data_IF_797230714289
#
_entry.id   IF_797230714289
#
_cell.length_a   1.000
_cell.length_b   1.000
_cell.length_c   1.000
_cell.angle_alpha   90.00
_cell.angle_beta   90.00
_cell.angle_gamma   90.00
#
_symmetry.space_group_name_H-M   'P 1'
#
loop_
_entity.id
_entity.type
_entity.pdbx_description
1 polymer ?
#
# COMPACT_ATOMS: atom_id res chain seq x y z
N UNK A 1 -3.67 1.80 -4.58
CA UNK A 1 -4.47 2.20 -3.35
C UNK A 1 -4.23 1.60 -2.24
N UNK A 2 -4.01 2.96 -1.54
CA UNK A 2 -3.20 2.65 -0.09
C UNK A 2 -4.93 2.08 0.88
N UNK A 3 -4.57 0.97 1.88
CA UNK A 3 -5.02 0.62 2.97
C UNK A 3 -5.05 1.14 4.33
N UNK A 4 -6.15 1.89 4.50
CA UNK A 4 -5.70 2.56 6.04
C UNK A 4 -5.90 1.59 6.82
N UNK A 5 -5.10 1.24 7.87
CA UNK A 5 -4.67 0.49 9.25
C UNK A 5 -5.35 1.26 10.67
N UNK A 6 -4.74 2.37 10.20
CA UNK A 6 -5.31 2.93 11.74
C UNK A 6 -5.09 4.44 11.23
N UNK A 7 -5.29 5.46 12.81
CA UNK A 7 -5.67 6.62 12.86
C UNK A 7 -3.87 7.57 12.57
N UNK A 8 -3.08 6.66 13.07
CA UNK A 8 -1.72 7.18 12.47
C UNK A 8 -1.47 7.00 10.88
N UNK A 9 -1.69 5.78 10.43
CA UNK A 9 -1.84 5.97 9.27
C UNK A 9 -2.38 7.16 7.99
N UNK A 10 -3.73 7.13 8.68
CA UNK A 10 -4.88 8.18 8.11
C UNK A 10 -3.97 9.70 7.99
N UNK A 11 -3.05 9.94 9.07
CA UNK A 11 -2.18 11.09 8.86
C UNK A 11 -1.22 10.93 7.83
N UNK A 12 -0.45 9.91 8.07
CA UNK A 12 0.89 9.63 7.43
C UNK A 12 0.19 9.24 5.78
N UNK A 13 -0.53 8.31 5.30
CA UNK A 13 -0.54 8.08 4.17
C UNK A 13 -1.64 8.81 3.27
N UNK A 14 -1.83 9.97 3.66
CA UNK A 14 -2.27 11.44 3.39
C UNK A 14 -1.14 11.47 2.64
N UNK A 15 -0.39 12.39 3.59
CA UNK A 15 1.49 12.26 2.70
C UNK A 15 1.59 12.00 1.50
N UNK A 16 1.74 10.56 2.33
CA UNK A 16 2.28 9.83 0.98
C UNK A 16 1.32 9.76 -0.16
N UNK A 17 0.30 9.53 -0.11
CA UNK A 17 -0.76 9.66 -1.49
C UNK A 17 -0.44 10.65 -2.29
N UNK A 18 -0.20 12.17 -2.03
CA UNK A 18 0.14 13.01 -2.86
C UNK A 18 1.12 12.92 -2.78
N UNK A 19 2.46 12.33 -2.12
CA UNK A 19 3.88 11.95 -2.84
C UNK A 19 4.17 11.55 -3.58
N UNK A 20 2.94 9.98 -4.07
CA UNK A 20 3.25 9.14 -4.89
C UNK A 20 2.14 9.25 -6.02
N UNK A 21 1.69 10.37 -5.96
CA UNK A 21 0.85 10.72 -7.04
C UNK A 21 1.66 11.65 -7.81
N UNK A 22 2.14 12.60 -7.22
CA UNK A 22 2.82 13.38 -7.32
C UNK A 22 3.71 12.67 -8.91
N UNK A 23 4.33 11.90 -7.86
CA UNK A 23 6.02 10.65 -9.06
C UNK A 23 5.20 10.44 -10.14
N UNK A 24 4.25 9.21 -9.63
CA UNK A 24 3.70 9.03 -11.06
C UNK A 24 2.94 9.55 -11.90
N UNK A 25 2.17 10.60 -11.38
CA UNK A 25 1.55 11.49 -12.50
C UNK A 25 0.26 10.98 -12.60
N UNK A 26 -0.48 10.38 -11.38
CA UNK A 26 -2.16 9.22 -11.62
C UNK A 26 -2.37 9.57 -9.90
N UNK A 27 -4.20 9.02 -9.69
CA UNK A 27 -4.45 9.06 -8.45
C UNK A 27 -3.83 8.18 -7.65
N UNK A 28 -4.26 8.19 -6.65
CA UNK A 28 -3.87 7.08 -5.30
C UNK A 28 -4.81 7.19 -4.16
N UNK A 29 -5.89 6.05 -4.52
CA UNK A 29 -6.84 6.19 -3.99
C UNK A 29 -6.21 5.65 -1.97
N UNK A 30 -7.20 6.42 -1.37
CA UNK A 30 -7.03 5.90 -0.10
C UNK A 30 -8.47 5.46 0.28
N UNK A 31 -8.20 3.95 1.10
CA UNK A 31 -9.36 3.15 1.50
C UNK A 31 -9.49 3.71 2.67
N UNK A 32 -10.75 4.10 3.30
CA UNK A 32 -11.06 3.94 5.02
C UNK A 32 -12.08 2.84 4.97
N UNK A 33 -12.14 2.45 5.71
CA UNK A 33 -13.04 1.32 6.39
C UNK A 33 -13.90 1.81 7.88
N UNK A 34 -15.06 1.95 8.00
CA UNK A 34 -15.79 2.38 8.98
C UNK A 34 -15.23 2.60 9.98
N UNK A 35 -14.25 1.30 10.58
CA UNK A 35 -13.67 1.62 11.93
C UNK A 35 -12.83 2.64 12.12
N UNK A 36 -12.16 2.66 10.81
CA UNK A 36 -10.97 3.36 10.82
C UNK A 36 -11.60 4.92 10.88
N UNK A 37 -12.80 5.20 10.04
CA UNK A 37 -13.40 6.52 9.85
C UNK A 37 -13.83 7.06 11.83
N UNK A 38 -14.64 6.01 12.36
CA UNK A 38 -15.61 6.75 13.33
C UNK A 38 -14.47 6.57 14.51
N UNK A 39 -13.38 5.81 14.80
CA UNK A 39 -12.22 5.52 15.99
C UNK A 39 -11.65 7.04 16.05
N UNK A 40 -11.79 7.60 17.15
CA UNK A 40 -10.22 8.34 17.54
C UNK A 40 -9.08 7.67 17.94
N UNK A 41 -8.15 7.94 18.06
CA UNK A 41 -6.94 7.93 18.70
C UNK A 41 -6.03 9.01 18.76
N UNK A 42 -4.76 8.96 19.82
CA UNK A 42 -3.75 10.14 19.90
C UNK A 42 -2.89 9.63 18.81
N UNK A 43 -2.12 10.74 17.73
CA UNK A 43 -1.33 10.55 16.73
C UNK A 43 -0.31 11.50 16.67
N UNK A 44 1.08 11.15 16.41
CA UNK A 44 2.28 11.68 16.68
C UNK A 44 2.22 12.82 15.00
N UNK A 45 1.93 13.92 15.21
CA UNK A 45 2.00 14.91 13.66
C UNK A 45 3.53 14.39 13.34
N UNK A 46 4.47 14.40 13.94
CA UNK A 46 5.74 14.49 13.48
C UNK A 46 6.16 15.90 12.73
N UNK A 47 7.09 15.95 11.91
CA UNK A 47 7.71 17.29 10.90
C UNK A 47 6.37 17.44 10.03
N UNK A 48 6.01 18.95 10.05
CA UNK A 48 5.10 19.46 9.24
C UNK A 48 5.97 19.61 7.54
N UNK A 49 5.18 19.10 7.37
CA UNK A 49 5.30 19.21 5.59
C UNK A 49 6.20 20.53 4.96
N UNK A 50 6.72 20.73 4.23
CA UNK A 50 7.44 21.84 3.86
C UNK A 50 6.83 21.87 2.01
N UNK A 51 5.95 22.44 2.10
CA UNK A 51 5.01 22.89 0.77
C UNK A 51 5.71 23.78 0.01
N UNK A 52 6.02 23.63 -0.89
CA UNK A 52 6.32 24.73 -1.79
C UNK A 52 5.44 25.58 -2.33
N UNK A 53 5.44 26.94 -2.11
CA UNK A 53 4.40 27.80 -3.10
C UNK A 53 4.42 27.81 -4.35
N UNK A 54 3.43 26.74 -4.99
CA UNK A 54 3.60 26.74 -6.46
C UNK A 54 2.48 27.22 -6.84
N UNK A 55 2.25 27.92 -8.06
CA UNK A 55 1.37 28.44 -8.94
C UNK A 55 1.06 27.55 -9.67
N UNK A 56 -0.35 27.30 -9.70
CA UNK A 56 -1.36 26.78 -10.43
C UNK A 56 -1.45 26.76 -11.98
N UNK A 57 -0.66 26.05 -12.47
CA UNK A 57 -0.37 25.63 -14.10
C UNK A 57 -1.36 24.80 -14.67
N UNK A 58 -2.93 24.68 -15.73
CA UNK A 58 -2.95 23.89 -16.56
C UNK A 58 -2.76 23.96 -18.29
N UNK A 59 -2.00 22.94 -18.70
CA UNK A 59 -1.60 23.12 -19.70
C UNK A 59 -3.42 22.58 -20.49
N UNK A 60 -3.48 22.79 -21.39
CA UNK A 60 -4.46 22.03 -22.47
C UNK A 60 -3.69 21.29 -22.94
N UNK A 61 -3.96 20.15 -22.94
CA UNK A 61 -3.62 18.58 -23.56
C UNK A 61 -4.78 18.08 -24.01
N UNK A 62 -5.48 18.02 -24.91
CA UNK A 62 -6.37 17.43 -25.57
C UNK A 62 -6.24 15.67 -26.15
N UNK A 63 -5.17 15.61 -26.59
CA UNK A 63 -4.64 14.34 -26.34
C UNK A 63 -4.26 13.61 -25.54
N UNK A 64 -4.36 14.38 -23.63
CA UNK A 64 -4.24 13.71 -22.55
C UNK A 64 -5.49 13.37 -22.13
N UNK A 65 -6.74 14.50 -22.19
CA UNK A 65 -7.16 14.74 -21.48
C UNK A 65 -8.73 14.14 -22.44
N UNK A 66 -8.21 14.46 -23.28
CA UNK A 66 -9.70 13.99 -24.08
C UNK A 66 -9.70 12.67 -24.92
N UNK A 67 -10.88 11.39 -25.13
CA UNK A 67 -10.97 10.48 -25.55
C UNK A 67 -10.95 10.67 -26.77
N UNK A 68 -10.36 11.11 -27.87
CA UNK A 68 -10.58 11.56 -29.35
C UNK A 68 -9.72 10.44 -30.30
N UNK A 69 -10.33 9.47 -30.82
CA UNK A 69 -9.94 8.82 -31.61
C UNK A 69 -9.16 7.19 -31.19
N UNK A 70 -9.64 6.29 -31.96
CA UNK A 70 -8.64 5.08 -31.48
C UNK A 70 -7.03 5.21 -31.06
N UNK A 71 -6.46 5.64 -31.59
CA UNK A 71 -4.82 6.01 -31.43
C UNK A 71 -4.74 6.75 -30.31
N UNK A 72 -4.70 7.89 -29.80
CA UNK A 72 -5.36 8.75 -28.74
C UNK A 72 -5.66 7.94 -27.70
N UNK A 73 -6.46 6.97 -27.63
CA UNK A 73 -7.12 5.78 -26.73
C UNK A 73 -6.22 4.94 -26.14
N UNK A 74 -5.46 4.42 -27.25
CA UNK A 74 -4.10 3.05 -27.15
C UNK A 74 -3.08 4.00 -26.32
N UNK A 75 -2.54 4.91 -26.50
CA UNK A 75 -1.48 5.89 -25.93
C UNK A 75 -2.15 6.07 -24.44
N UNK A 76 -3.17 6.58 -24.60
CA UNK A 76 -3.39 6.92 -23.49
C UNK A 76 -3.25 5.78 -22.26
N UNK A 77 -3.82 4.55 -22.70
CA UNK A 77 -3.47 3.21 -21.98
C UNK A 77 -2.44 3.02 -21.54
N UNK A 78 -1.43 2.91 -22.46
CA UNK A 78 -0.36 2.49 -22.44
C UNK A 78 0.14 3.54 -21.51
N UNK A 79 0.23 4.72 -21.15
CA UNK A 79 0.82 6.21 -20.07
C UNK A 79 0.42 5.50 -18.91
N UNK A 80 -1.24 5.10 -19.13
CA UNK A 80 -1.54 4.21 -17.79
C UNK A 80 -0.92 3.19 -17.35
N UNK A 81 -0.22 1.95 -17.74
CA UNK A 81 0.32 1.18 -17.86
C UNK A 81 1.41 1.08 -17.18
N UNK A 82 1.81 2.15 -18.05
CA UNK A 82 3.44 3.08 -17.09
C UNK A 82 3.26 3.65 -15.77
N UNK A 83 2.48 4.53 -15.76
CA UNK A 83 1.83 4.47 -14.02
C UNK A 83 2.19 3.10 -13.14
N UNK A 84 1.47 2.79 -13.64
CA UNK A 84 1.14 1.33 -13.13
C UNK A 84 2.28 0.79 -12.36
N UNK A 85 3.34 0.52 -13.67
CA UNK A 85 4.62 -0.27 -13.21
C UNK A 85 5.32 0.67 -12.78
N UNK A 86 5.49 1.82 -12.28
CA UNK A 86 6.16 2.56 -11.88
C UNK A 86 5.44 2.70 -10.42
N UNK A 87 4.21 2.75 -9.94
CA UNK A 87 3.42 2.54 -8.41
C UNK A 87 4.06 1.13 -7.90
N UNK A 88 4.17 0.25 -8.64
CA UNK A 88 4.44 -1.23 -8.89
C UNK A 88 6.36 -1.02 -8.19
N UNK A 89 6.62 -0.37 -8.54
CA UNK A 89 8.49 -0.50 -8.01
C UNK A 89 8.20 0.65 -6.52
N UNK A 90 7.22 1.40 -6.55
CA UNK A 90 6.93 2.28 -5.21
C UNK A 90 6.30 1.27 -4.08
N UNK A 91 5.51 -0.05 -4.53
CA UNK A 91 4.69 -0.86 -3.58
C UNK A 91 5.60 -1.52 -3.20
N UNK A 92 6.86 -1.92 -3.38
CA UNK A 92 7.26 -3.19 -3.44
C UNK A 92 8.70 -2.51 -1.90
N UNK A 93 9.09 -1.57 -2.14
CA UNK A 93 10.71 -0.64 -1.35
C UNK A 93 10.56 0.61 -1.26
N UNK A 94 9.36 1.31 -1.05
CA UNK A 94 9.72 2.70 -0.93
C UNK A 94 9.38 3.37 0.63
N UNK A 95 10.02 3.76 0.60
CA UNK A 95 10.30 4.49 2.15
C UNK A 95 10.63 6.64 2.21
N UNK A 96 9.55 7.55 2.23
CA UNK A 96 9.09 8.71 1.90
C UNK A 96 10.83 9.27 3.14
N UNK A 97 11.27 10.19 2.29
CA UNK A 97 12.08 11.18 2.78
C UNK A 97 11.41 11.42 4.79
N UNK A 98 10.40 11.48 5.09
CA UNK A 98 9.70 11.25 6.30
C UNK A 98 9.91 10.26 7.37
N UNK A 99 10.15 9.25 6.21
CA UNK A 99 10.49 7.36 7.24
C UNK A 99 9.18 6.71 7.09
N UNK A 100 8.48 6.95 6.46
CA UNK A 100 6.89 6.76 6.33
C UNK A 100 7.36 5.71 5.18
N UNK A 101 6.75 4.29 5.90
CA UNK A 101 7.21 3.23 4.77
C UNK A 101 5.42 2.73 4.81
N UNK A 102 5.56 2.19 3.56
CA UNK A 102 4.26 1.67 2.95
C UNK A 102 4.02 0.71 3.07
N UNK A 103 4.75 -0.16 3.11
CA UNK A 103 4.76 -1.93 3.89
C UNK A 103 5.40 -1.97 4.52
N UNK A 104 5.61 -2.67 5.42
CA UNK A 104 6.32 -3.55 6.54
C UNK A 104 6.44 -4.36 7.20
N UNK A 105 7.86 -5.12 7.36
CA UNK A 105 8.00 -6.66 7.80
C UNK A 105 8.57 -6.82 8.93
N UNK A 106 8.42 -8.09 9.46
CA UNK A 106 8.67 -8.44 10.48
C UNK A 106 9.47 -10.14 10.64
N UNK A 107 10.32 -10.11 11.08
CA UNK A 107 11.15 -11.68 10.71
C UNK A 107 11.10 -11.98 12.72
N UNK A 108 10.46 -12.70 12.60
CA UNK A 108 10.66 -13.79 14.31
C UNK A 108 11.40 -14.72 14.06
N UNK A 109 12.66 -14.36 14.71
CA UNK A 109 13.71 -15.72 14.92
C UNK A 109 13.16 -17.12 15.23
N UNK A 110 13.34 -18.24 14.43
CA UNK A 110 13.13 -19.62 14.56
C UNK A 110 11.61 -19.90 14.25
N UNK A 111 11.01 -18.58 13.82
CA UNK A 111 9.24 -18.62 13.63
C UNK A 111 9.21 -19.18 11.90
N UNK A 112 8.35 -20.39 11.62
CA UNK A 112 8.32 -20.94 10.22
C UNK A 112 6.78 -20.33 9.68
N UNK A 113 6.20 -19.93 10.90
CA UNK A 113 4.90 -19.14 10.51
C UNK A 113 4.86 -17.55 10.35
N UNK A 114 3.97 -17.22 9.13
CA UNK A 114 3.70 -15.63 8.72
C UNK A 114 2.50 -15.66 8.70
N UNK A 115 2.43 -14.45 8.80
CA UNK A 115 0.80 -13.74 8.68
C UNK A 115 1.26 -12.71 7.84
N UNK A 116 0.04 -12.64 6.81
CA UNK A 116 0.24 -11.14 5.77
C UNK A 116 -1.41 -10.46 6.13
N UNK A 117 -1.28 -9.16 6.26
CA UNK A 117 -2.05 -8.87 6.20
C UNK A 117 -2.37 -7.48 5.96
N UNK A 118 -3.58 -6.74 5.77
CA UNK A 118 -3.92 -5.06 5.07
C UNK A 118 -5.09 -4.74 6.25
N UNK A 119 -4.73 -3.42 6.17
CA UNK A 119 -6.01 -2.39 6.41
C UNK A 119 -6.68 -3.02 8.23
N UNK A 120 -8.24 -2.51 8.15
CA UNK A 120 -8.59 -2.64 9.61
C UNK A 120 -8.15 -4.09 10.64
N UNK A 121 -7.89 -4.42 10.01
CA UNK A 121 -7.47 -6.10 10.92
C UNK A 121 -6.32 -5.83 11.69
N UNK A 122 -5.49 -4.67 11.42
CA UNK A 122 -4.07 -4.34 12.39
C UNK A 122 -4.36 -4.43 13.95
N UNK A 123 -5.22 -3.98 14.19
CA UNK A 123 -5.24 -3.59 15.54
C UNK A 123 -5.77 -4.77 16.34
N UNK A 124 -7.01 -5.27 15.34
CA UNK A 124 -6.95 -7.37 15.98
C UNK A 124 -5.73 -8.05 16.03
N UNK A 125 -4.91 -8.24 15.22
CA UNK A 125 -3.57 -9.28 14.90
C UNK A 125 -2.27 -8.51 15.96
N UNK A 126 -2.16 -7.19 15.85
CA UNK A 126 -1.08 -6.47 17.37
C UNK A 126 -2.37 -6.81 18.65
N UNK A 127 -3.51 -6.73 18.87
CA UNK A 127 -3.83 -7.60 20.37
C UNK A 127 -3.69 -8.58 20.62
N UNK A 128 -4.09 -9.64 19.80
CA UNK A 128 -3.70 -11.06 19.46
C UNK A 128 -2.42 -11.50 19.76
N UNK A 129 -1.09 -10.92 18.56
CA UNK A 129 0.37 -11.28 19.20
C UNK A 129 0.67 -10.77 20.87
N UNK A 130 0.19 -9.72 21.01
CA UNK A 130 0.29 -9.25 22.71
C UNK A 130 -0.07 -10.35 23.60
N UNK A 131 -1.63 -10.32 23.36
CA UNK A 131 -2.50 -11.15 24.32
C UNK A 131 -2.26 -12.68 24.74
N UNK A 132 -2.00 -13.34 23.74
CA UNK A 132 -1.18 -14.51 23.45
C UNK A 132 -0.27 -14.52 23.16
N UNK A 133 0.63 -13.86 23.53
CA UNK A 133 2.69 -13.71 23.16
C UNK A 133 3.14 -14.80 22.02
N UNK A 134 2.45 -14.38 21.09
CA UNK A 134 2.53 -15.26 19.41
C UNK A 134 3.78 -14.71 19.06
N UNK A 135 4.72 -15.56 18.57
CA UNK A 135 6.07 -15.57 17.88
C UNK A 135 5.64 -16.15 16.65
N UNK A 136 5.43 -14.73 15.49
CA UNK A 136 5.19 -15.07 14.34
C UNK A 136 6.12 -13.65 13.50
N UNK A 137 6.06 -13.99 12.26
CA UNK A 137 6.84 -13.86 11.55
C UNK A 137 5.55 -13.16 10.61
N UNK A 138 5.60 -11.65 10.33
CA UNK A 138 4.87 -10.61 9.78
C UNK A 138 4.97 -9.97 8.63
N UNK A 139 4.21 -9.69 7.36
CA UNK A 139 4.31 -8.89 6.37
C UNK A 139 2.61 -7.92 6.40
N UNK A 140 2.75 -6.57 6.59
CA UNK A 140 1.91 -5.45 6.25
C UNK A 140 2.25 -5.30 5.27
N UNK A 141 1.03 -5.11 4.37
CA UNK A 141 0.95 -4.79 3.08
C UNK A 141 -0.10 -3.05 3.36
N UNK A 142 0.83 -1.79 3.44
CA UNK A 142 -0.41 -0.47 3.57
C UNK A 142 -0.58 -0.16 2.02
N UNK A 143 -0.08 -1.19 0.84
CA UNK A 143 -0.28 -0.22 -1.09
C UNK A 143 -0.76 -1.63 -1.63
N UNK A 144 -2.13 -2.12 -1.19
CA UNK A 144 -2.53 -3.16 -2.60
C UNK A 144 -2.96 -3.13 -3.27
N UNK A 145 -3.23 -2.34 -3.61
CA UNK A 145 -2.77 -2.01 -5.62
C UNK A 145 -1.88 -1.02 -5.69
N UNK A 146 -0.87 -1.12 -6.94
CA UNK A 146 -0.35 -2.64 -7.12
C UNK A 146 0.21 -3.27 -5.83
N UNK A 147 0.28 -4.45 -6.06
CA UNK A 147 0.69 -5.42 -4.92
C UNK A 147 2.19 -5.53 -4.74
N UNK A 148 3.02 -5.03 -3.31
CA UNK A 148 4.30 -5.69 -3.72
C UNK A 148 4.98 -6.98 -3.52
N UNK A 149 4.74 -7.77 -4.92
CA UNK A 149 4.76 -9.11 -5.11
C UNK A 149 6.45 -9.79 -4.62
N UNK A 150 7.50 -8.22 -5.16
CA UNK A 150 9.08 -8.98 -4.62
C UNK A 150 8.88 -8.91 -2.98
N UNK A 151 8.07 -8.04 -2.58
CA UNK A 151 8.21 -8.00 -0.72
C UNK A 151 7.45 -9.48 -0.78
N UNK A 152 6.29 -9.66 -1.33
CA UNK A 152 5.96 -11.13 -0.68
C UNK A 152 6.72 -12.48 -0.96
N UNK A 153 7.13 -12.61 -2.23
CA UNK A 153 8.18 -13.96 -2.47
C UNK A 153 9.28 -13.87 -1.27
N UNK A 154 9.88 -12.48 -1.17
CA UNK A 154 10.93 -12.72 0.09
C UNK A 154 10.54 -13.22 1.51
N UNK A 155 9.29 -12.76 2.05
CA UNK A 155 8.76 -13.11 2.53
C UNK A 155 7.90 -14.44 2.88
N UNK A 156 7.41 -14.92 1.76
CA UNK A 156 7.08 -16.07 1.32
C UNK A 156 8.28 -17.86 1.67
N UNK A 157 9.45 -16.99 1.46
CA UNK A 157 11.01 -17.76 0.87
C UNK A 157 11.21 -18.09 2.49
N UNK A 158 11.14 -17.24 3.83
CA UNK A 158 11.22 -17.42 5.35
C UNK A 158 10.14 -17.89 5.89
N UNK A 159 9.39 -18.32 5.58
CA UNK A 159 7.94 -19.51 6.55
C UNK A 159 7.88 -19.89 5.65
N UNK A 160 7.53 -21.02 5.88
CA UNK A 160 6.56 -22.39 6.04
C UNK A 160 5.05 -22.45 5.48
N UNK A 161 4.46 -21.47 6.18
CA UNK A 161 3.16 -20.85 6.31
C UNK A 161 2.69 -19.90 6.98
N UNK A 162 1.92 -19.29 5.89
CA UNK A 162 1.40 -18.40 5.76
C UNK A 162 -0.54 -18.29 6.21
N UNK A 163 -0.54 -17.14 6.98
CA UNK A 163 -2.31 -16.75 6.99
C UNK A 163 -2.58 -15.41 6.44
N UNK A 164 -3.40 -15.57 5.76
CA UNK A 164 -3.82 -14.35 5.48
C UNK A 164 -4.98 -13.70 6.42
N UNK A 165 -4.90 -12.15 6.45
CA UNK A 165 -5.76 -11.47 7.20
C UNK A 165 -6.24 -10.20 6.66
N UNK A 166 -7.46 -10.47 5.98
CA UNK A 166 -7.94 -9.72 5.16
C UNK A 166 -9.36 -9.23 5.13
N UNK A 167 -9.68 -8.39 4.32
CA UNK A 167 -11.35 -7.90 4.74
C UNK A 167 -12.35 -8.47 3.74
N UNK A 168 -13.69 -8.51 3.72
CA UNK A 168 -14.48 -9.02 2.38
C UNK A 168 -14.26 -10.05 2.09
N UNK A 169 -13.75 -9.55 0.92
CA UNK A 169 -13.20 -10.66 -0.27
C UNK A 169 -11.61 -11.05 -0.30
N UNK A 170 -11.06 -12.59 -0.35
CA UNK A 170 -9.77 -12.54 -0.96
C UNK A 170 -8.93 -11.88 -1.91
N UNK A 171 -8.87 -10.71 -1.62
CA UNK A 171 -7.93 -10.26 -3.04
C UNK A 171 -6.21 -10.58 -2.76
N UNK A 172 -6.02 -10.31 -1.16
CA UNK A 172 -4.70 -10.52 -1.07
C UNK A 172 -4.54 -12.14 -0.88
N UNK A 173 -5.25 -12.81 -0.50
CA UNK A 173 -5.12 -14.13 -0.69
C UNK A 173 -5.02 -14.94 -1.75
N UNK A 174 -5.96 -14.28 -2.58
CA UNK A 174 -6.03 -14.71 -3.98
C UNK A 174 -4.65 -14.44 -5.01
N UNK A 175 -4.14 -13.31 -4.90
CA UNK A 175 -2.98 -12.62 -5.36
C UNK A 175 -1.65 -13.46 -4.37
N UNK A 176 -1.34 -13.84 -3.41
CA UNK A 176 -0.86 -14.77 -2.51
C UNK A 176 -0.44 -15.69 -3.42
N UNK A 177 -1.57 -16.61 -3.90
CA UNK A 177 -1.65 -18.15 -4.00
C UNK A 177 -1.17 -18.05 -5.46
N UNK A 178 -1.74 -16.85 -6.17
CA UNK A 178 -1.26 -16.76 -7.58
C UNK A 178 0.73 -16.61 -7.95
N UNK A 179 1.07 -15.85 -6.44
CA UNK A 179 2.19 -15.43 -6.83
C UNK A 179 3.60 -17.05 -6.13
N UNK A 180 2.48 -18.02 -5.24
CA UNK A 180 2.96 -19.16 -4.97
C UNK A 180 3.22 -20.06 -5.92
N UNK A 181 2.47 -19.86 -7.28
CA UNK A 181 2.49 -20.79 -8.00
C UNK A 181 3.76 -20.47 -9.22
N UNK A 182 4.11 -18.95 -9.09
CA UNK A 182 5.36 -18.94 -9.69
C UNK A 182 6.39 -19.08 -9.29
N UNK A 183 6.24 -19.15 -7.63
CA UNK A 183 7.63 -19.88 -7.19
C UNK A 183 8.05 -20.95 -7.22
#
# INVERSE_FOLDING_TARGET
MLDLASQQECLDYVKLAFEISEKIGGPIFLRSTTDISHVASDVEIGKKLKLEKREAHFERDVSKYTKAGAAWCMAQHQDALGRLAEASKISDSYITEYGIKVNETHFEDGSKQGVIYAGAVEGNFKEALKKYNLKLSWLKIGMVHPLPEERIKEFLEKVDRVLVLEELDPLIEAEVIRITCLL
#
